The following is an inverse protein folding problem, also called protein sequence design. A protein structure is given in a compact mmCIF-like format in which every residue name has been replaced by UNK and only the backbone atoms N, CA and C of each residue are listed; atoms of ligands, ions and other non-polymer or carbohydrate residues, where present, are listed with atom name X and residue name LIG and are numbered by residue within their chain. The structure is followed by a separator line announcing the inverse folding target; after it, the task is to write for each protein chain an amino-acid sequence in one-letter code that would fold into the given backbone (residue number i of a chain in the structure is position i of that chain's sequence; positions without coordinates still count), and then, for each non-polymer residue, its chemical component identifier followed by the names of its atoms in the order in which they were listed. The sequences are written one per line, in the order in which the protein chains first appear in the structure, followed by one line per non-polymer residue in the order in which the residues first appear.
data_IF_040888809819
#
_entry.id   IF_040888809819
#
_cell.length_a   1.000
_cell.length_b   1.000
_cell.length_c   1.000
_cell.angle_alpha   90.00
_cell.angle_beta   90.00
_cell.angle_gamma   90.00
#
_symmetry.space_group_name_H-M   'P 1'
#
loop_
_entity.id
_entity.type
_entity.pdbx_description
1 polymer ?
#
# COMPACT_ATOMS: atom_id res chain seq x y z
N UNK A 1 15.90 -8.73 -17.37
CA UNK A 1 15.32 -7.30 -16.78
C UNK A 1 13.87 -7.33 -16.33
N UNK A 2 13.38 -8.27 -17.35
CA UNK A 2 11.76 -8.76 -17.32
C UNK A 2 11.61 -9.32 -15.89
N UNK A 3 11.73 -10.45 -15.32
CA UNK A 3 11.17 -10.98 -14.26
C UNK A 3 11.39 -10.08 -12.82
N UNK A 4 12.58 -9.30 -13.24
CA UNK A 4 12.82 -8.49 -11.66
C UNK A 4 11.56 -7.34 -11.60
N UNK A 5 11.77 -6.63 -12.58
CA UNK A 5 10.47 -5.40 -12.99
C UNK A 5 8.85 -5.79 -12.79
N UNK A 6 8.64 -7.20 -13.16
CA UNK A 6 7.66 -7.96 -13.03
C UNK A 6 7.18 -8.33 -11.63
N UNK A 7 8.15 -8.93 -10.87
CA UNK A 7 8.23 -9.02 -9.26
C UNK A 7 7.85 -7.25 -9.04
N UNK A 8 8.73 -7.40 -9.04
CA UNK A 8 9.25 -5.58 -8.42
C UNK A 8 7.83 -4.65 -8.63
N UNK A 9 6.87 -4.66 -9.71
CA UNK A 9 5.41 -3.89 -10.12
C UNK A 9 4.50 -4.36 -9.39
N UNK A 10 4.32 -5.65 -9.55
CA UNK A 10 3.50 -6.41 -8.41
C UNK A 10 3.49 -6.10 -7.11
N UNK A 11 4.95 -6.68 -6.74
CA UNK A 11 4.68 -5.90 -5.10
C UNK A 11 4.28 -4.46 -4.86
N UNK A 12 4.75 -3.49 -5.80
CA UNK A 12 4.16 -2.26 -5.50
C UNK A 12 2.59 -2.13 -5.39
N UNK A 13 2.21 -2.11 -6.45
CA UNK A 13 0.62 -2.87 -6.85
C UNK A 13 -0.13 -2.80 -5.56
N UNK A 14 0.43 -4.32 -5.20
CA UNK A 14 -0.11 -4.89 -3.64
C UNK A 14 0.12 -3.96 -2.42
N UNK A 15 0.87 -3.15 -2.30
CA UNK A 15 1.34 -2.34 -1.01
C UNK A 15 0.04 -1.36 -1.32
N UNK A 16 0.55 -0.65 -2.42
CA UNK A 16 -0.51 0.70 -2.60
C UNK A 16 -1.62 0.35 -2.42
N UNK A 17 -2.30 -1.08 -3.26
CA UNK A 17 -3.67 -1.20 -2.94
C UNK A 17 -3.93 -1.24 -1.29
N UNK A 18 -3.17 -2.45 -0.59
CA UNK A 18 -3.45 -2.42 0.89
C UNK A 18 -3.13 -0.83 2.07
N UNK A 19 -2.49 0.14 1.16
CA UNK A 19 -2.15 1.46 2.21
C UNK A 19 -3.84 1.64 1.86
N UNK A 20 -4.40 2.02 0.70
CA UNK A 20 -5.72 2.76 0.29
C UNK A 20 -6.94 2.26 0.84
N UNK A 21 -6.81 0.08 0.92
CA UNK A 21 -8.11 0.01 1.47
C UNK A 21 -7.89 -0.06 3.06
N UNK A 22 -6.67 0.47 3.75
CA UNK A 22 -6.93 0.64 4.78
C UNK A 22 -7.42 1.85 5.43
N UNK A 23 -8.20 1.51 7.10
CA UNK A 23 -8.96 1.78 7.35
C UNK A 23 -8.70 2.49 9.43
N UNK A 24 -8.97 3.33 9.15
CA UNK A 24 -8.58 4.10 10.55
C UNK A 24 -8.64 2.67 12.13
N UNK A 25 -7.64 2.88 12.73
CA UNK A 25 -7.32 2.06 13.88
C UNK A 25 -7.28 2.56 14.92
N UNK A 26 -7.65 2.06 16.25
CA UNK A 26 -6.80 2.92 17.28
C UNK A 26 -5.27 3.08 17.85
N UNK A 27 -4.99 3.72 17.89
CA UNK A 27 -3.85 3.90 18.36
C UNK A 27 -2.47 4.14 16.89
N UNK A 28 -3.02 3.98 15.66
CA UNK A 28 -2.64 4.49 14.51
C UNK A 28 -1.57 5.62 14.66
N UNK A 29 -0.69 5.76 14.28
CA UNK A 29 0.34 7.12 14.35
C UNK A 29 0.32 8.39 13.77
N UNK A 30 -0.63 8.07 12.48
CA UNK A 30 -0.60 8.72 11.39
C UNK A 30 -2.38 8.08 11.13
N UNK A 31 -3.06 9.50 10.17
CA UNK A 31 -3.94 9.28 9.85
C UNK A 31 -3.77 8.39 8.47
N UNK A 32 -5.03 7.73 8.04
CA UNK A 32 -4.98 6.28 6.70
C UNK A 32 -5.20 7.52 5.90
N UNK A 33 -4.59 7.43 4.39
CA UNK A 33 -4.57 7.92 3.40
C UNK A 33 -6.11 8.07 2.61
N UNK A 34 -6.80 7.46 2.73
CA UNK A 34 -8.39 7.80 2.72
C UNK A 34 -8.75 9.03 3.62
N UNK A 35 -8.67 9.71 4.54
CA UNK A 35 -8.90 10.38 5.08
C UNK A 35 -8.24 12.02 4.86
N UNK A 36 -7.38 12.35 3.82
CA UNK A 36 -6.90 13.19 3.66
C UNK A 36 -7.08 13.96 2.32
#
# INVERSE_FOLDING_TARGET
IDLYTAAGSTMARAISRGVHAATPADGDLFPVWSSR
#
